data_IF_198203076097
#
_entry.id   IF_198203076097
#
_cell.length_a   1.000
_cell.length_b   1.000
_cell.length_c   1.000
_cell.angle_alpha   90.00
_cell.angle_beta   90.00
_cell.angle_gamma   90.00
#
_symmetry.space_group_name_H-M   'P 1'
#
loop_
_entity.id
_entity.type
_entity.pdbx_description
1 polymer ?
#
# COMPACT_ATOMS: atom_id res chain seq x y z
N UNK A 1 -7.59 -12.12 3.12
CA UNK A 1 -6.70 -10.91 2.22
C UNK A 1 -5.14 -11.51 2.23
N UNK A 2 -4.75 -11.31 1.47
CA UNK A 2 -2.80 -12.07 1.01
C UNK A 2 -2.70 -10.09 1.84
N UNK A 3 -1.32 -10.21 2.85
CA UNK A 3 -0.89 -9.18 3.18
C UNK A 3 -0.21 -8.87 2.43
N UNK A 4 -0.38 -7.24 2.08
CA UNK A 4 0.11 -6.29 1.52
C UNK A 4 1.57 -5.87 1.72
N UNK A 5 2.45 -6.34 1.03
CA UNK A 5 3.79 -5.81 1.53
C UNK A 5 4.12 -5.14 0.67
N UNK A 6 4.65 -3.96 1.51
CA UNK A 6 4.68 -2.31 1.55
C UNK A 6 5.81 -2.12 2.27
N UNK A 7 6.52 -1.01 1.71
CA UNK A 7 7.60 0.06 2.52
C UNK A 7 6.83 0.42 3.58
N UNK A 8 5.40 1.16 3.54
CA UNK A 8 4.70 1.31 4.53
C UNK A 8 4.60 0.78 5.51
N UNK A 9 4.27 -0.73 5.30
CA UNK A 9 4.12 -1.67 6.38
C UNK A 9 5.23 -1.93 7.07
N UNK A 10 6.55 -2.03 6.34
CA UNK A 10 7.84 -2.26 6.89
C UNK A 10 8.07 -1.07 8.32
N UNK A 11 7.61 -0.08 7.65
CA UNK A 11 8.10 1.15 8.69
C UNK A 11 7.02 1.25 9.68
N UNK A 12 6.11 1.13 9.87
CA UNK A 12 5.09 0.80 10.63
C UNK A 12 5.36 -0.23 11.54
N UNK A 13 6.05 -1.28 11.11
CA UNK A 13 6.38 -2.37 11.71
C UNK A 13 7.92 -2.22 12.82
N UNK A 14 8.77 -1.51 12.17
CA UNK A 14 9.50 -0.87 12.43
C UNK A 14 9.37 0.44 13.89
N UNK A 15 8.66 0.81 13.47
CA UNK A 15 7.98 2.46 14.47
C UNK A 15 7.32 1.58 15.78
N UNK A 16 6.42 0.27 15.32
CA UNK A 16 5.88 -0.16 16.62
C UNK A 16 6.61 -1.43 17.11
N UNK A 17 7.96 -1.97 16.96
CA UNK A 17 9.24 -2.54 17.48
C UNK A 17 8.52 -4.05 17.18
N UNK A 18 7.68 -3.95 15.92
CA UNK A 18 7.09 -5.55 15.51
C UNK A 18 8.11 -6.21 14.48
N UNK A 19 8.22 -7.09 14.29
CA UNK A 19 9.05 -8.43 13.65
C UNK A 19 8.19 -8.38 12.41
N UNK A 20 8.41 -8.33 11.13
CA UNK A 20 7.83 -8.80 10.17
C UNK A 20 7.39 -10.27 10.05
N UNK A 21 6.36 -10.72 9.72
CA UNK A 21 6.14 -12.25 8.94
C UNK A 21 7.15 -12.49 7.99
N UNK A 22 7.49 -13.95 8.18
CA UNK A 22 8.32 -14.68 6.99
C UNK A 22 7.82 -14.12 5.89
N UNK A 23 9.05 -14.52 5.21
CA UNK A 23 8.11 -14.56 3.60
C UNK A 23 8.41 -12.68 2.89
N UNK A 24 8.63 -12.07 3.54
CA UNK A 24 7.97 -10.36 3.40
C UNK A 24 9.19 -10.13 2.34
N UNK A 25 10.41 -10.03 3.40
CA UNK A 25 11.67 -9.37 2.88
C UNK A 25 12.89 -10.18 2.79
N UNK A 26 13.85 -9.70 1.98
CA UNK A 26 15.37 -10.28 2.45
C UNK A 26 16.51 -9.18 2.80
N UNK A 27 17.42 -9.73 3.60
CA UNK A 27 18.20 -8.57 3.77
C UNK A 27 19.12 -7.97 2.81
N UNK A 28 19.99 -6.98 2.89
CA UNK A 28 20.67 -6.55 1.87
C UNK A 28 22.10 -7.85 0.83
N UNK A 29 21.91 -8.66 2.11
CA UNK A 29 22.93 -9.62 1.84
C UNK A 29 21.88 -11.03 0.63
N UNK A 30 20.69 -10.67 0.66
CA UNK A 30 19.83 -11.53 -0.03
C UNK A 30 19.36 -12.58 0.78
N UNK A 31 19.42 -12.38 1.94
CA UNK A 31 18.99 -13.75 2.69
C UNK A 31 17.41 -13.54 3.63
N UNK A 32 16.40 -14.41 3.79
CA UNK A 32 14.96 -14.19 4.41
C UNK A 32 15.49 -13.51 5.53
N UNK A 33 14.59 -12.41 5.48
CA UNK A 33 14.79 -11.27 7.32
C UNK A 33 13.12 -11.21 7.89
N UNK A 34 13.23 -11.20 9.09
CA UNK A 34 11.83 -10.60 9.76
C UNK A 34 12.20 -9.55 10.11
N UNK A 35 13.64 -8.91 10.30
CA UNK A 35 13.64 -7.43 11.25
C UNK A 35 13.88 -6.45 10.42
N UNK A 36 12.50 -5.56 10.39
CA UNK A 36 12.34 -4.33 9.35
C UNK A 36 13.60 -3.39 9.08
N UNK A 37 14.54 -3.20 10.21
CA UNK A 37 15.36 -2.69 9.91
C UNK A 37 16.15 -3.05 8.64
N UNK A 38 16.83 -4.44 8.62
CA UNK A 38 17.41 -5.25 7.79
C UNK A 38 16.65 -5.41 6.46
N UNK A 39 15.61 -5.23 6.64
CA UNK A 39 14.45 -5.21 5.16
C UNK A 39 14.61 -4.03 4.41
N UNK A 40 13.79 -2.82 5.15
CA UNK A 40 14.51 -1.62 4.49
C UNK A 40 16.21 -1.30 4.08
N UNK A 41 17.22 -2.11 4.32
CA UNK A 41 18.19 -2.37 3.42
C UNK A 41 18.43 -3.16 2.19
N UNK A 42 17.56 -4.01 2.25
CA UNK A 42 17.34 -5.25 1.15
C UNK A 42 16.14 -5.06 0.03
N UNK A 43 15.32 -5.63 0.55
CA UNK A 43 14.12 -5.82 -0.78
C UNK A 43 13.20 -6.31 -0.13
N UNK A 44 11.78 -6.44 -0.88
CA UNK A 44 10.73 -6.56 -0.29
C UNK A 44 10.40 -7.30 -1.63
N UNK A 45 9.24 -8.97 -1.17
CA UNK A 45 9.86 -10.24 -1.96
C UNK A 45 8.28 -10.00 -2.57
N UNK A 46 8.66 -10.52 -3.79
CA UNK A 46 6.95 -10.34 -4.52
C UNK A 46 6.58 -11.06 -4.29
N UNK A 47 5.00 -10.95 -3.98
CA UNK A 47 3.54 -11.41 -3.98
C UNK A 47 3.83 -12.88 -4.96
N UNK A 48 2.63 -14.16 -4.36
CA UNK A 48 3.04 -15.24 -5.69
C UNK A 48 4.41 -15.68 -6.11
N UNK A 49 5.65 -15.43 -5.58
CA UNK A 49 6.45 -15.88 -6.05
C UNK A 49 6.96 -15.39 -7.31
N UNK A 50 7.64 -16.13 -8.02
CA UNK A 50 7.62 -15.84 -9.43
C UNK A 50 6.44 -15.01 -10.76
N UNK A 51 5.54 -15.43 -10.08
CA UNK A 51 4.14 -15.16 -11.29
C UNK A 51 4.22 -13.50 -10.65
N UNK A 52 4.45 -13.03 -9.58
CA UNK A 52 4.54 -11.47 -9.02
C UNK A 52 5.48 -11.00 -9.58
N UNK A 53 6.45 -11.77 -9.53
CA UNK A 53 8.03 -10.97 -10.50
C UNK A 53 7.98 -10.83 -11.61
N UNK A 54 7.50 -11.96 -12.21
CA UNK A 54 6.66 -11.63 -13.86
C UNK A 54 5.69 -10.23 -13.91
N UNK A 55 4.64 -10.41 -13.23
CA UNK A 55 3.65 -9.44 -13.51
C UNK A 55 4.26 -7.54 -12.91
N UNK A 56 5.51 -8.29 -12.00
CA UNK A 56 5.96 -6.77 -11.50
C UNK A 56 7.15 -6.30 -12.61
N UNK A 57 7.93 -7.17 -12.98
CA UNK A 57 8.46 -6.99 -14.12
C UNK A 57 8.14 -6.21 -15.12
N UNK A 58 7.10 -6.85 -16.05
CA UNK A 58 5.97 -6.28 -16.85
C UNK A 58 5.65 -4.68 -16.43
N UNK A 59 4.81 -4.32 -14.99
CA UNK A 59 4.77 -3.02 -14.65
C UNK A 59 6.09 -2.23 -14.87
N UNK A 60 7.08 -2.77 -14.18
CA UNK A 60 8.09 -1.82 -14.91
C UNK A 60 8.14 -1.13 -15.67
N UNK A 61 8.48 -2.07 -16.80
CA UNK A 61 8.70 -1.85 -18.56
C UNK A 61 7.62 -0.90 -18.80
N UNK A 62 6.24 -0.66 -18.19
CA UNK A 62 5.37 0.18 -18.45
C UNK A 62 5.44 1.61 -17.61
N UNK A 63 5.99 1.42 -16.35
CA UNK A 63 5.96 2.66 -15.64
C UNK A 63 7.54 3.40 -15.74
N UNK A 64 8.39 2.64 -16.33
CA UNK A 64 9.73 3.19 -16.54
C UNK A 64 10.35 3.10 -18.02
N UNK A 65 10.42 2.42 -18.69
CA UNK A 65 10.80 2.44 -19.86
C UNK A 65 10.20 2.74 -20.81
N UNK A 66 8.76 2.69 -20.92
CA UNK A 66 7.30 2.92 -21.88
C UNK A 66 7.02 4.53 -21.55
N UNK A 67 7.08 4.68 -20.35
CA UNK A 67 7.08 6.35 -19.97
C UNK A 67 8.05 7.58 -20.31
N UNK A 68 9.11 6.41 -20.18
CA UNK A 68 10.82 7.38 -20.61
C UNK A 68 10.76 8.12 -19.42
N UNK A 69 10.85 7.15 -18.14
CA UNK A 69 11.16 7.40 -16.49
C UNK A 69 12.11 6.54 -16.21
N UNK A 70 12.55 6.85 -15.19
CA UNK A 70 13.90 6.07 -14.32
C UNK A 70 13.05 4.73 -14.09
N UNK A 71 14.20 3.22 -14.34
CA UNK A 71 13.77 2.33 -13.98
C UNK A 71 14.89 1.27 -13.14
N UNK A 72 14.19 -0.15 -12.42
CA UNK A 72 15.37 -0.28 -11.22
C UNK A 72 16.08 0.38 -10.75
N UNK A 73 17.38 0.27 -10.64
CA UNK A 73 18.11 0.88 -9.12
C UNK A 73 17.90 2.74 -9.17
N UNK A 74 17.59 3.31 -10.48
CA UNK A 74 17.58 4.55 -10.84
C UNK A 74 16.52 5.05 -10.10
N UNK A 75 15.45 4.39 -9.80
CA UNK A 75 13.88 4.94 -9.51
C UNK A 75 14.25 5.53 -8.09
N UNK A 76 13.83 6.66 -8.03
CA UNK A 76 14.00 7.36 -6.14
C UNK A 76 12.08 8.08 -6.17
N UNK A 77 11.53 7.39 -4.86
CA UNK A 77 10.38 7.24 -4.58
C UNK A 77 10.15 8.54 -3.92
N UNK A 78 9.08 8.99 -3.23
CA UNK A 78 8.68 10.09 -2.38
C UNK A 78 9.50 9.83 -1.48
N UNK A 79 10.04 9.65 -0.67
CA UNK A 79 10.46 9.43 0.81
C UNK A 79 11.39 10.23 1.29
N UNK A 80 12.39 11.05 0.32
CA UNK A 80 13.07 11.36 0.48
C UNK A 80 12.80 13.04 -0.21
N UNK A 81 13.41 13.83 1.16
CA UNK A 81 12.97 15.45 0.57
C UNK A 81 13.61 16.05 0.10
N UNK A 82 14.94 15.46 0.09
CA UNK A 82 15.97 16.15 -0.55
C UNK A 82 16.33 15.57 -2.22
N UNK A 83 15.57 14.60 -2.68
CA UNK A 83 15.37 13.73 -3.93
C UNK A 83 14.45 14.19 -5.12
N UNK A 84 14.72 14.21 -5.91
CA UNK A 84 13.67 14.41 -6.88
C UNK A 84 12.64 12.80 -7.21
N UNK A 85 11.36 13.02 -7.15
CA UNK A 85 11.13 11.85 -7.83
C UNK A 85 10.83 11.48 -9.14
N UNK A 86 11.79 10.49 -9.17
CA UNK A 86 11.86 9.76 -10.61
C UNK A 86 11.09 9.00 -11.10
N UNK A 87 10.13 8.13 -10.18
CA UNK A 87 9.41 7.10 -10.30
C UNK A 87 8.42 7.35 -11.28
N UNK A 88 8.02 6.42 -12.76
CA UNK A 88 7.37 7.09 -13.56
C UNK A 88 5.53 6.48 -13.39
N UNK A 89 4.49 6.54 -13.89
CA UNK A 89 3.12 5.92 -13.65
C UNK A 89 2.55 5.47 -15.04
N UNK A 90 2.10 5.20 -14.87
CA UNK A 90 0.49 4.50 -15.74
C UNK A 90 -0.62 4.33 -15.85
N UNK A 91 -1.77 5.31 -16.48
CA UNK A 91 -2.67 5.29 -16.12
C UNK A 91 -3.57 4.52 -17.54
N UNK A 92 -4.43 3.42 -17.05
CA UNK A 92 -5.29 2.79 -18.11
C UNK A 92 -6.89 3.10 -17.44
N UNK A 93 -7.12 4.03 -18.39
CA UNK A 93 -9.01 4.01 -18.17
C UNK A 93 -9.44 3.09 -19.43
N UNK A 94 -10.52 2.27 -19.06
CA UNK A 94 -11.35 1.40 -19.62
C UNK A 94 -12.77 1.57 -19.54
N UNK A 95 -13.71 1.85 -20.69
CA UNK A 95 -14.82 2.31 -20.82
C UNK A 95 -15.78 1.09 -20.72
N UNK A 96 -16.44 0.50 -19.86
CA UNK A 96 -17.23 -0.81 -20.15
C UNK A 96 -18.60 -0.82 -20.14
N UNK A 97 -18.95 0.68 -21.08
CA UNK A 97 -20.16 0.74 -21.96
C UNK A 97 -19.73 0.25 -23.12
N UNK A 98 -18.44 0.00 -23.80
CA UNK A 98 -17.97 -0.32 -25.18
C UNK A 98 -17.92 -1.84 -24.98
N UNK A 99 -18.39 -2.64 -23.86
CA UNK A 99 -18.03 -4.07 -23.88
C UNK A 99 -19.22 -4.49 -23.29
N UNK A 100 -20.29 -3.62 -23.42
CA UNK A 100 -21.85 -4.17 -23.61
C UNK A 100 -22.68 -3.05 -22.12
N UNK A 101 -23.67 -3.76 -21.73
CA UNK A 101 -24.64 -2.33 -20.74
C UNK A 101 -23.80 -2.37 -19.96
N UNK A 102 -23.86 -1.32 -19.25
CA UNK A 102 -23.31 -0.71 -17.87
C UNK A 102 -23.50 -1.56 -16.65
N UNK A 103 -25.47 -1.56 -16.99
CA UNK A 103 -26.62 -2.25 -15.85
C UNK A 103 -25.58 -4.30 -15.41
N UNK A 104 -25.27 -4.52 -16.94
CA UNK A 104 -25.29 -6.05 -16.84
C UNK A 104 -23.98 -5.85 -15.70
N UNK A 105 -22.74 -5.01 -16.65
CA UNK A 105 -21.58 -4.90 -15.77
C UNK A 105 -21.76 -5.32 -14.56
N UNK A 106 -22.17 -3.73 -13.79
CA UNK A 106 -22.67 -3.67 -12.36
C UNK A 106 -22.97 -5.35 -11.79
N UNK A 107 -24.47 -5.73 -12.45
CA UNK A 107 -24.84 -6.67 -11.89
C UNK A 107 -23.71 -7.90 -12.16
N UNK A 108 -23.10 -8.35 -12.28
CA UNK A 108 -21.88 -9.33 -12.82
C UNK A 108 -20.64 -9.28 -12.10
N UNK A 109 -20.31 -7.90 -11.84
CA UNK A 109 -19.37 -7.40 -10.77
C UNK A 109 -19.76 -7.79 -9.43
N UNK A 110 -21.15 -7.51 -9.18
CA UNK A 110 -21.44 -7.49 -7.65
C UNK A 110 -21.61 -8.95 -7.49
N UNK A 111 -22.26 -9.91 -8.64
CA UNK A 111 -22.28 -11.19 -8.19
C UNK A 111 -21.18 -11.76 -8.39
N UNK A 112 -20.31 -11.58 -8.83
CA UNK A 112 -18.56 -12.08 -8.51
C UNK A 112 -18.16 -11.54 -7.37
N UNK A 113 -18.15 -10.59 -6.99
CA UNK A 113 -17.51 -10.08 -5.61
C UNK A 113 -18.53 -10.76 -4.09
N UNK A 114 -20.03 -11.66 -4.54
CA UNK A 114 -20.35 -11.82 -3.42
C UNK A 114 -19.81 -13.57 -3.73
N UNK A 115 -19.96 -13.82 -4.75
CA UNK A 115 -19.14 -15.47 -4.63
C UNK A 115 -18.43 -15.66 -3.69
N UNK A 116 -17.19 -14.70 -4.42
CA UNK A 116 -16.28 -14.70 -3.65
C UNK A 116 -15.81 -14.41 -2.45
N UNK A 117 -16.95 -13.59 -1.70
CA UNK A 117 -17.09 -13.42 -0.13
C UNK A 117 -18.38 -14.63 0.46
N UNK A 118 -18.97 -15.16 -0.13
CA UNK A 118 -19.53 -16.70 0.00
C UNK A 118 -18.18 -17.78 -0.35
N UNK A 119 -17.27 -17.82 -0.50
CA UNK A 119 -15.95 -19.10 -0.55
C UNK A 119 -15.59 -19.30 1.08
N UNK A 120 -15.56 -18.95 1.77
CA UNK A 120 -15.63 -19.16 3.01
C UNK A 120 -15.42 -18.37 4.34
N UNK A 121 -15.50 -18.58 5.67
CA UNK A 121 -16.24 -17.83 6.55
C UNK A 121 -14.97 -16.28 6.82
N UNK A 122 -13.94 -16.46 6.84
CA UNK A 122 -12.78 -15.37 6.45
C UNK A 122 -12.50 -14.77 5.21
N UNK A 123 -13.14 -14.84 4.01
CA UNK A 123 -13.01 -13.91 2.39
C UNK A 123 -13.56 -13.08 2.61
N UNK A 124 -12.61 -12.22 2.61
CA UNK A 124 -12.83 -10.37 1.97
C UNK A 124 -12.18 -10.08 0.34
N UNK A 125 -12.78 -9.96 -0.31
CA UNK A 125 -12.45 -8.71 -1.31
C UNK A 125 -11.38 -7.72 -0.84
N UNK A 126 -10.90 -6.93 -2.09
CA UNK A 126 -9.97 -5.72 -2.19
C UNK A 126 -11.39 -4.96 -1.98
N UNK A 127 -10.87 -3.85 -0.70
CA UNK A 127 -12.06 -2.75 -0.58
C UNK A 127 -12.82 -3.12 1.03
N UNK A 128 -12.61 -4.24 1.33
CA UNK A 128 -13.56 -4.57 2.38
C UNK A 128 -13.26 -4.13 3.52
N UNK A 129 -11.99 -4.25 4.19
CA UNK A 129 -11.01 -4.15 5.23
C UNK A 129 -11.22 -2.48 5.42
N UNK A 130 -10.77 -1.79 4.53
CA UNK A 130 -10.96 -0.55 4.06
C UNK A 130 -12.34 0.12 4.50
N UNK A 131 -13.65 -0.20 4.10
CA UNK A 131 -15.00 0.03 4.17
C UNK A 131 -14.90 0.02 5.95
N UNK A 132 -14.72 -1.29 5.99
CA UNK A 132 -15.06 -1.20 7.93
C UNK A 132 -14.03 -0.25 8.59
N UNK A 133 -12.84 -0.07 7.94
CA UNK A 133 -12.32 0.69 9.04
C UNK A 133 -12.35 2.28 9.03
N UNK A 134 -13.28 2.60 8.08
CA UNK A 134 -13.81 3.86 7.77
C UNK A 134 -15.02 4.10 8.57
N UNK A 135 -15.52 3.22 8.25
CA UNK A 135 -16.94 2.78 9.39
C UNK A 135 -16.77 2.71 10.69
N UNK A 136 -15.62 2.15 11.03
CA UNK A 136 -14.95 2.17 12.39
C UNK A 136 -14.49 3.72 12.50
N UNK A 137 -13.64 4.38 11.93
CA UNK A 137 -13.09 5.24 12.54
C UNK A 137 -14.13 6.56 12.37
N UNK A 138 -15.22 6.82 11.28
CA UNK A 138 -16.21 7.59 11.83
C UNK A 138 -17.51 7.67 13.01
N UNK A 139 -17.69 6.20 13.19
CA UNK A 139 -18.29 5.82 14.65
C UNK A 139 -17.62 6.00 16.25
N UNK A 140 -16.07 6.20 15.74
CA UNK A 140 -15.41 5.75 17.33
C UNK A 140 -14.38 7.06 17.44
N UNK A 141 -13.85 7.28 15.99
CA UNK A 141 -12.91 8.43 16.59
C UNK A 141 -11.46 7.34 15.77
N UNK A 142 -10.49 7.99 15.39
CA UNK A 142 -9.08 7.32 15.13
C UNK A 142 -8.28 7.08 16.17
N UNK A 143 -7.58 5.57 16.32
CA UNK A 143 -6.68 6.11 17.30
C UNK A 143 -5.56 6.49 16.69
N UNK A 144 -4.74 7.47 17.39
CA UNK A 144 -3.59 7.84 16.79
C UNK A 144 -2.27 7.86 18.31
N UNK A 145 -1.05 6.69 17.96
CA UNK A 145 -0.30 6.40 18.82
C UNK A 145 0.74 7.67 19.42
N UNK A 146 1.48 7.51 20.32
CA UNK A 146 2.17 8.73 20.94
C UNK A 146 3.09 9.58 19.96
N UNK A 147 3.93 8.47 19.37
CA UNK A 147 4.51 8.46 18.02
C UNK A 147 4.35 9.22 16.58
N UNK A 148 2.97 8.92 16.38
CA UNK A 148 2.45 9.81 15.36
C UNK A 148 1.84 11.10 15.92
N UNK A 149 1.45 11.46 17.06
CA UNK A 149 0.67 12.56 17.66
C UNK A 149 2.29 13.37 17.93
N UNK A 150 2.95 12.94 18.02
CA UNK A 150 4.56 14.11 18.83
C UNK A 150 4.62 14.16 17.11
N UNK A 151 4.88 13.72 15.54
CA UNK A 151 4.94 13.98 14.49
C UNK A 151 4.24 15.18 14.26
N UNK A 152 3.09 14.77 14.42
CA UNK A 152 2.00 15.95 13.74
C UNK A 152 1.81 16.93 14.41
N UNK A 153 2.38 17.35 15.54
CA UNK A 153 2.50 18.56 16.28
C UNK A 153 3.21 19.04 15.74
N UNK A 154 4.49 18.50 15.57
CA UNK A 154 5.58 18.83 14.94
C UNK A 154 5.83 19.70 13.87
N UNK A 155 4.87 19.10 12.63
CA UNK A 155 4.51 19.69 12.01
C UNK A 155 3.48 20.94 11.54
N UNK A 156 2.52 20.50 12.80
CA UNK A 156 1.29 21.26 12.72
C UNK A 156 2.42 23.01 13.19
N UNK A 157 3.14 22.90 14.76
CA UNK A 157 4.19 23.70 14.87
C UNK A 157 4.89 24.67 14.13
N UNK A 158 5.41 23.71 12.79
CA UNK A 158 5.81 24.42 11.49
C UNK A 158 5.34 25.21 10.96
N UNK A 159 4.04 24.53 11.11
CA UNK A 159 2.67 25.24 10.01
C UNK A 159 2.11 26.37 10.30
N UNK A 160 2.13 26.66 12.17
CA UNK A 160 1.11 27.72 12.48
C UNK A 160 0.18 27.02 12.43
N UNK A 161 -0.37 25.85 12.27
CA UNK A 161 -1.70 25.31 12.94
C UNK A 161 -1.97 24.47 14.33
N UNK A 162 -2.91 25.12 14.73
CA UNK A 162 -2.91 24.90 16.09
C UNK A 162 -3.60 22.72 16.32
N UNK A 163 -3.35 22.11 16.19
CA UNK A 163 -3.39 20.93 15.99
C UNK A 163 -4.77 20.60 17.66
N UNK A 164 -4.03 20.99 18.73
CA UNK A 164 -4.88 20.28 19.87
C UNK A 164 -6.65 20.63 19.62
N UNK A 165 -6.77 22.13 18.76
CA UNK A 165 -8.52 22.31 18.27
C UNK A 165 -8.50 21.18 17.27
N UNK A 166 -8.17 20.17 17.16
CA UNK A 166 -8.45 19.33 15.51
C UNK A 166 -8.86 17.81 16.78
N UNK A 167 -8.39 17.58 17.49
CA UNK A 167 -8.57 16.54 18.91
C UNK A 167 -10.00 16.36 19.48
N UNK A 168 -10.86 15.75 19.23
CA UNK A 168 -11.60 15.09 20.18
C UNK A 168 -11.11 14.76 21.39
N UNK A 169 -11.24 14.95 22.54
CA UNK A 169 -12.00 14.59 24.13
C UNK A 169 -11.98 13.04 24.08
#
# INVERSE_FOLDING_TARGET
ALPIYSVGKILESKRKGLELPEGWALDKDGNPTTDPEAALEGSILAFGGFKGYALAFMIEILTGPLVNAEYGKGVTGTASPTKNCTKGDLYIAIDPSKFGSMEDFKAKTTDFCNQARAAGENVSIPGDLEVKKIANAEANGMEIDEKLYEQLKEICDDLDIDFDSYLEE
#
